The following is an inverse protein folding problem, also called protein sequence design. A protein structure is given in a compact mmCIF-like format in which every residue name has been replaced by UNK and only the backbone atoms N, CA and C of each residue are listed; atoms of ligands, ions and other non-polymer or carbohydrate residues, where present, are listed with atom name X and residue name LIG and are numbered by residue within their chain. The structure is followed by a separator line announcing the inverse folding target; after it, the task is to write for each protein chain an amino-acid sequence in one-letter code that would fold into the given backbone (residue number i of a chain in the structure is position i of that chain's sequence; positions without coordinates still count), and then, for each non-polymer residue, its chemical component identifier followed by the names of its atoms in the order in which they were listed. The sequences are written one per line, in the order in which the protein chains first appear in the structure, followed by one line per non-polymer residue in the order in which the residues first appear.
data_IF_168692575478
#
_entry.id   IF_168692575478
#
_cell.length_a   1.000
_cell.length_b   1.000
_cell.length_c   1.000
_cell.angle_alpha   90.00
_cell.angle_beta   90.00
_cell.angle_gamma   90.00
#
_symmetry.space_group_name_H-M   'P 1'
#
loop_
_entity.id
_entity.type
_entity.pdbx_description
1 polymer ?
#
# COMPACT_ATOMS: atom_id res chain seq x y z
N UNK A 1 43.91 -20.93 -21.11
CA UNK A 1 42.10 -20.39 -20.58
C UNK A 1 42.21 -20.57 -18.64
N UNK A 2 41.61 -19.32 -18.23
CA UNK A 2 41.72 -19.32 -16.97
C UNK A 2 40.28 -19.51 -16.27
N UNK A 3 40.33 -20.41 -15.37
CA UNK A 3 39.28 -20.82 -14.74
C UNK A 3 39.20 -20.04 -13.79
N UNK A 4 37.85 -19.01 -13.24
CA UNK A 4 37.84 -18.23 -12.27
C UNK A 4 36.53 -18.92 -11.58
N UNK A 5 36.88 -19.45 -10.47
CA UNK A 5 35.46 -19.70 -9.56
C UNK A 5 35.61 -18.66 -8.33
N UNK A 6 34.20 -18.44 -8.16
CA UNK A 6 33.78 -17.70 -6.81
C UNK A 6 32.66 -18.48 -6.54
N UNK A 7 32.77 -19.29 -5.09
CA UNK A 7 32.91 -18.67 -3.55
C UNK A 7 31.50 -17.83 -3.59
N UNK A 8 30.35 -18.01 -2.75
CA UNK A 8 30.18 -18.78 -1.66
C UNK A 8 30.10 -17.75 -0.48
N UNK A 9 28.61 -17.67 -0.69
CA UNK A 9 27.86 -16.70 0.38
C UNK A 9 26.70 -17.17 0.46
N UNK A 10 26.33 -18.55 1.16
CA UNK A 10 25.25 -18.90 2.37
C UNK A 10 25.23 -18.04 3.94
N UNK A 11 24.23 -17.24 3.74
CA UNK A 11 23.67 -16.66 5.03
C UNK A 11 22.83 -17.94 5.57
N UNK A 12 23.08 -18.20 7.03
CA UNK A 12 22.00 -19.08 7.24
C UNK A 12 21.67 -18.71 8.75
N UNK A 13 20.52 -17.86 8.42
CA UNK A 13 19.61 -17.19 9.67
C UNK A 13 19.16 -18.30 10.28
N UNK A 14 19.82 -18.41 11.51
CA UNK A 14 19.26 -19.75 12.66
C UNK A 14 18.81 -18.74 13.39
N UNK A 15 17.48 -19.02 13.75
CA UNK A 15 16.41 -18.25 14.73
C UNK A 15 15.89 -19.69 15.82
N UNK A 16 16.85 -19.26 16.81
CA UNK A 16 16.40 -19.92 17.99
C UNK A 16 14.64 -20.50 18.72
N UNK A 17 14.70 -21.74 18.89
CA UNK A 17 13.17 -21.85 19.74
C UNK A 17 13.47 -21.12 21.27
N UNK A 18 12.64 -20.24 21.38
CA UNK A 18 12.28 -19.84 23.15
C UNK A 18 10.18 -20.52 22.97
N UNK A 19 10.70 -20.85 24.62
CA UNK A 19 9.45 -21.88 24.99
C UNK A 19 8.28 -20.33 25.67
N UNK A 20 6.71 -21.19 25.37
CA UNK A 20 5.99 -21.12 26.13
C UNK A 20 6.19 -20.59 27.31
N UNK A 21 5.22 -19.94 27.98
CA UNK A 21 4.74 -19.62 29.63
C UNK A 21 3.39 -19.56 29.33
N UNK A 22 2.78 -19.82 29.65
CA UNK A 22 0.88 -19.85 29.86
C UNK A 22 1.33 -19.16 31.60
N UNK A 23 0.39 -18.13 31.65
CA UNK A 23 -0.47 -18.21 33.32
C UNK A 23 -1.87 -16.82 32.97
N UNK A 24 -2.60 -17.84 33.10
CA UNK A 24 -4.25 -16.91 33.51
C UNK A 24 -4.26 -16.17 34.47
N UNK A 25 -5.49 -15.35 35.03
CA UNK A 25 -5.94 -13.83 35.40
C UNK A 25 -6.06 -13.66 36.65
N UNK A 26 -6.23 -12.54 37.26
CA UNK A 26 -7.31 -12.05 38.27
C UNK A 26 -8.12 -11.32 38.58
N UNK A 27 -9.49 -10.91 37.75
CA UNK A 27 -10.33 -10.95 38.40
C UNK A 27 -10.59 -9.13 38.90
N UNK A 28 -12.01 -8.80 38.81
CA UNK A 28 -12.80 -7.77 39.14
C UNK A 28 -12.45 -6.44 39.24
N UNK A 29 -13.11 -5.07 38.64
CA UNK A 29 -13.30 -4.23 38.80
C UNK A 29 -13.84 -2.54 38.36
N UNK A 30 -15.04 -2.54 38.75
CA UNK A 30 -15.61 -0.97 38.43
C UNK A 30 -16.09 -0.79 36.90
N UNK A 31 -17.89 -0.73 36.62
CA UNK A 31 -18.28 0.19 36.11
C UNK A 31 -18.02 1.07 35.94
N UNK A 32 -17.99 2.27 35.44
CA UNK A 32 -18.61 3.85 35.91
C UNK A 32 -20.19 3.89 35.12
N UNK A 33 -20.52 4.31 36.24
CA UNK A 33 -22.05 4.83 35.81
C UNK A 33 -22.46 5.43 34.32
N UNK A 34 -23.71 5.41 34.11
CA UNK A 34 -24.76 6.45 33.58
C UNK A 34 -24.43 8.14 33.63
N UNK A 35 -24.40 8.56 32.47
CA UNK A 35 -24.77 9.96 32.63
C UNK A 35 -25.72 10.19 32.42
N UNK A 36 -26.30 10.98 33.37
CA UNK A 36 -27.93 11.31 33.26
C UNK A 36 -28.09 12.40 32.11
N UNK A 37 -28.84 11.90 30.71
CA UNK A 37 -29.49 12.70 29.91
C UNK A 37 -30.40 13.50 30.45
N UNK A 38 -29.77 14.68 30.05
CA UNK A 38 -30.96 15.96 30.08
C UNK A 38 -31.73 15.57 29.15
N UNK A 39 -32.70 16.84 29.46
CA UNK A 39 -33.93 16.53 28.37
C UNK A 39 -33.62 17.37 27.31
N UNK A 40 -33.93 17.38 26.23
CA UNK A 40 -33.71 17.61 24.74
C UNK A 40 -35.23 18.49 24.83
N UNK A 41 -34.88 19.75 24.38
CA UNK A 41 -35.88 21.12 24.28
C UNK A 41 -36.80 20.70 22.80
N UNK A 42 -38.00 20.91 23.19
CA UNK A 42 -38.80 20.64 22.10
C UNK A 42 -38.63 21.60 21.00
N UNK A 43 -38.95 21.28 20.08
CA UNK A 43 -39.47 21.70 18.59
C UNK A 43 -40.02 23.31 18.12
N UNK A 44 -38.90 24.13 18.44
CA UNK A 44 -40.02 25.55 17.61
C UNK A 44 -39.55 25.79 16.20
N UNK A 45 -40.86 25.36 15.70
CA UNK A 45 -40.86 25.76 14.52
C UNK A 45 -41.33 26.98 14.28
N UNK A 46 -40.26 27.77 13.50
CA UNK A 46 -40.34 29.04 13.23
C UNK A 46 -39.33 29.82 11.87
N UNK A 47 -39.58 29.95 10.73
CA UNK A 47 -38.91 30.77 9.60
C UNK A 47 -38.04 30.21 9.27
N UNK A 48 -37.84 29.37 8.34
CA UNK A 48 -36.92 28.87 7.58
C UNK A 48 -36.90 30.55 6.45
N UNK A 49 -35.69 31.14 7.18
CA UNK A 49 -35.08 32.05 6.31
C UNK A 49 -34.75 31.08 4.77
N UNK A 50 -35.13 32.07 3.88
CA UNK A 50 -34.05 30.99 2.66
C UNK A 50 -32.68 31.12 2.85
N UNK A 51 -31.78 30.26 2.77
CA UNK A 51 -30.57 30.46 2.64
C UNK A 51 -30.19 31.09 1.44
N UNK A 52 -29.64 32.40 0.77
CA UNK A 52 -29.84 32.76 -0.43
C UNK A 52 -28.52 32.14 -0.27
N UNK A 53 -27.95 31.32 -1.00
CA UNK A 53 -26.09 30.92 -1.17
C UNK A 53 -26.46 32.35 -2.18
N UNK A 54 -25.70 33.08 -2.19
CA UNK A 54 -25.29 33.94 -3.15
C UNK A 54 -24.67 33.15 -4.36
N UNK A 55 -25.15 32.90 -5.50
CA UNK A 55 -24.94 32.31 -6.67
C UNK A 55 -24.18 33.52 -7.55
N UNK A 56 -23.77 34.66 -7.53
CA UNK A 56 -23.61 35.46 -7.10
C UNK A 56 -21.87 35.46 -6.50
N UNK A 57 -22.15 34.97 -5.22
CA UNK A 57 -20.59 35.40 -4.89
C UNK A 57 -19.27 34.02 -5.79
N UNK A 58 -20.47 32.95 -6.13
CA UNK A 58 -19.64 31.61 -6.68
C UNK A 58 -19.52 32.21 -7.79
N UNK A 59 -20.00 33.31 -8.79
CA UNK A 59 -20.16 33.45 -10.22
C UNK A 59 -19.07 34.46 -10.36
N UNK A 60 -18.64 35.35 -8.90
CA UNK A 60 -17.53 36.31 -8.98
C UNK A 60 -16.27 35.53 -8.69
N UNK A 61 -16.50 34.25 -7.80
CA UNK A 61 -15.02 33.76 -7.86
C UNK A 61 -14.38 32.76 -8.90
N UNK A 62 -15.43 32.26 -9.89
CA UNK A 62 -15.46 31.81 -10.90
C UNK A 62 -15.16 32.61 -12.06
N UNK A 63 -15.60 33.71 -11.96
CA UNK A 63 -15.26 34.70 -12.96
C UNK A 63 -13.40 35.42 -12.84
N UNK A 64 -13.57 35.86 -11.59
CA UNK A 64 -11.86 36.11 -11.11
C UNK A 64 -11.19 34.70 -11.18
N UNK A 65 -11.19 33.44 -11.61
CA UNK A 65 -10.19 32.54 -11.87
C UNK A 65 -9.23 32.90 -13.07
N UNK A 66 -8.11 33.54 -13.17
CA UNK A 66 -7.42 33.60 -14.30
C UNK A 66 -7.69 32.34 -15.35
N UNK A 67 -8.19 32.81 -16.39
CA UNK A 67 -7.95 32.09 -17.77
C UNK A 67 -6.61 31.25 -17.87
N UNK A 68 -6.12 29.71 -17.88
CA UNK A 68 -4.78 29.78 -18.15
C UNK A 68 -4.62 30.44 -19.46
N UNK A 69 -3.36 31.11 -19.26
CA UNK A 69 -2.84 31.52 -20.78
C UNK A 69 -2.76 29.88 -21.48
N UNK A 70 -2.42 30.21 -22.79
CA UNK A 70 -1.69 28.98 -23.58
C UNK A 70 -0.91 28.19 -23.43
N UNK A 71 0.34 29.13 -22.96
CA UNK A 71 1.45 28.77 -22.46
C UNK A 71 1.33 27.74 -20.94
N UNK A 72 0.20 28.15 -20.19
CA UNK A 72 0.33 27.55 -18.93
C UNK A 72 -0.90 25.66 -19.13
N UNK A 73 -1.54 26.21 -20.46
CA UNK A 73 -2.55 24.88 -20.51
C UNK A 73 -1.37 24.29 -21.50
N UNK A 74 -0.70 24.40 -22.30
CA UNK A 74 0.69 24.06 -23.09
C UNK A 74 1.33 23.09 -21.81
N UNK A 75 1.88 23.85 -21.51
CA UNK A 75 2.77 23.52 -19.74
C UNK A 75 2.07 22.59 -19.01
N UNK A 76 0.66 23.30 -18.50
CA UNK A 76 -0.29 21.47 -17.97
C UNK A 76 -0.22 20.21 -19.15
N UNK A 77 -0.80 20.35 -20.23
CA UNK A 77 -0.90 18.84 -20.81
C UNK A 77 0.64 18.15 -21.00
N UNK A 78 1.69 19.17 -20.97
CA UNK A 78 2.97 19.01 -20.98
C UNK A 78 3.21 17.60 -19.85
N UNK A 79 2.93 18.62 -18.75
CA UNK A 79 3.04 17.75 -17.47
C UNK A 79 2.10 16.72 -17.70
N UNK A 80 0.96 16.60 -17.83
CA UNK A 80 -0.15 15.25 -17.70
C UNK A 80 0.58 14.38 -18.96
N UNK A 81 0.99 14.80 -19.73
CA UNK A 81 1.56 14.13 -21.15
C UNK A 81 2.86 13.35 -20.66
N UNK A 82 3.21 14.17 -19.76
CA UNK A 82 4.87 13.51 -19.62
C UNK A 82 4.21 11.79 -18.96
N UNK A 83 4.17 10.75 -19.13
CA UNK A 83 4.51 9.49 -18.88
C UNK A 83 5.36 9.66 -17.32
N UNK A 84 4.96 10.06 -16.95
CA UNK A 84 6.08 9.60 -15.40
C UNK A 84 5.43 8.67 -14.73
N UNK A 85 5.66 7.47 -15.57
CA UNK A 85 5.73 6.34 -15.04
C UNK A 85 7.18 5.63 -14.79
N UNK A 86 7.14 4.52 -14.45
CA UNK A 86 8.50 4.17 -13.94
C UNK A 86 9.39 3.63 -15.24
N UNK A 87 10.38 3.98 -15.73
CA UNK A 87 11.38 4.26 -17.08
C UNK A 87 12.06 2.88 -16.49
N UNK A 88 11.38 2.11 -16.76
CA UNK A 88 12.45 0.84 -16.39
C UNK A 88 12.30 0.39 -17.29
N UNK A 89 14.31 0.43 -18.26
CA UNK A 89 14.80 -0.48 -19.48
C UNK A 89 14.45 -2.00 -19.24
N UNK A 90 13.07 -2.31 -19.85
CA UNK A 90 13.12 -4.08 -20.03
C UNK A 90 13.62 -4.92 -21.21
N UNK A 91 14.19 -3.86 -22.08
CA UNK A 91 14.87 -4.67 -23.49
C UNK A 91 15.11 -5.77 -23.56
N UNK A 92 16.06 -6.22 -22.56
CA UNK A 92 17.04 -7.28 -22.18
C UNK A 92 16.40 -8.37 -21.46
N UNK A 93 15.04 -7.89 -20.81
CA UNK A 93 14.47 -8.98 -20.06
C UNK A 93 14.08 -10.15 -21.20
N UNK A 94 14.28 -11.29 -20.51
CA UNK A 94 13.78 -12.86 -21.42
C UNK A 94 12.25 -13.22 -20.70
N UNK A 95 11.23 -13.61 -21.03
CA UNK A 95 10.35 -14.29 -20.44
C UNK A 95 10.84 -15.58 -19.39
N UNK A 96 10.23 -16.04 -18.60
CA UNK A 96 10.78 -16.74 -17.58
C UNK A 96 10.33 -18.26 -17.64
N UNK A 97 10.86 -19.31 -17.57
CA UNK A 97 9.80 -20.79 -17.79
C UNK A 97 8.62 -20.58 -17.38
N UNK A 98 7.90 -20.03 -16.04
CA UNK A 98 7.04 -20.15 -15.42
C UNK A 98 6.23 -19.61 -15.87
N UNK A 99 6.39 -18.46 -16.90
CA UNK A 99 5.62 -17.61 -17.01
C UNK A 99 4.58 -18.47 -18.51
N UNK A 100 4.39 -19.47 -18.47
CA UNK A 100 3.83 -20.26 -19.06
C UNK A 100 2.55 -20.80 -18.51
N UNK A 101 2.96 -20.69 -17.01
CA UNK A 101 2.29 -21.34 -16.00
C UNK A 101 1.29 -20.08 -15.23
N UNK A 102 2.16 -18.54 -15.41
CA UNK A 102 1.36 -17.75 -15.17
C UNK A 102 -0.10 -17.17 -15.02
N UNK A 103 -0.42 -16.93 -13.51
CA UNK A 103 -1.86 -17.04 -13.04
C UNK A 103 -1.88 -15.30 -12.82
N UNK A 104 -2.84 -14.12 -12.71
CA UNK A 104 -2.91 -13.05 -12.46
C UNK A 104 -2.94 -12.77 -10.91
N UNK A 105 -2.34 -12.49 -10.60
CA UNK A 105 -2.37 -12.03 -9.06
C UNK A 105 -3.47 -11.97 -8.43
N UNK A 106 -4.28 -11.58 -8.96
CA UNK A 106 -6.01 -11.04 -8.42
C UNK A 106 -6.63 -12.73 -8.66
N UNK A 107 -6.08 -13.35 -9.32
CA UNK A 107 -6.98 -15.49 -9.13
C UNK A 107 -5.76 -16.13 -7.88
N UNK A 108 -4.93 -15.15 -7.53
CA UNK A 108 -4.37 -16.22 -6.27
C UNK A 108 -4.81 -15.81 -5.34
N UNK A 109 -5.20 -17.26 -4.81
CA UNK A 109 -6.05 -17.42 -3.49
C UNK A 109 -5.06 -16.57 -2.37
N UNK A 110 -5.21 -16.22 -1.21
CA UNK A 110 -5.05 -15.22 -0.29
C UNK A 110 -5.48 -16.01 1.14
N UNK A 111 -4.38 -15.96 1.92
CA UNK A 111 -5.01 -16.48 3.68
C UNK A 111 -5.54 -15.21 4.14
N UNK A 112 -6.62 -16.07 5.27
CA UNK A 112 -8.34 -15.09 5.23
C UNK A 112 -7.07 -13.80 6.45
N UNK A 113 -6.10 -13.76 6.50
CA UNK A 113 -5.45 -12.69 7.42
C UNK A 113 -4.78 -11.89 6.53
N UNK A 114 -4.07 -12.33 5.74
CA UNK A 114 -3.65 -11.43 4.07
C UNK A 114 -4.63 -10.48 3.61
N UNK A 115 -5.90 -11.34 2.96
CA UNK A 115 -6.95 -10.76 2.56
C UNK A 115 -7.81 -9.68 3.40
N UNK A 116 -7.94 -9.78 4.92
CA UNK A 116 -8.00 -8.84 5.91
C UNK A 116 -7.58 -7.45 6.02
N UNK A 117 -6.23 -7.62 5.89
CA UNK A 117 -5.37 -6.58 5.85
C UNK A 117 -5.54 -5.67 4.36
N UNK A 118 -5.62 -6.34 3.28
CA UNK A 118 -6.03 -6.07 1.73
C UNK A 118 -7.05 -5.15 1.85
N UNK A 119 -7.74 -5.82 1.75
CA UNK A 119 -9.67 -5.24 2.08
C UNK A 119 -10.13 -3.85 2.70
N UNK A 120 -9.19 -3.67 3.58
CA UNK A 120 -9.54 -2.72 5.22
C UNK A 120 -9.32 -1.21 4.23
N UNK A 121 -10.42 -0.64 3.81
CA UNK A 121 -10.61 0.94 3.62
C UNK A 121 -10.26 1.08 4.95
N UNK A 122 -9.46 2.22 4.58
CA UNK A 122 -9.77 3.44 5.17
C UNK A 122 -9.23 3.27 6.72
N UNK A 123 -7.69 3.09 7.09
CA UNK A 123 -6.88 3.24 7.98
C UNK A 123 -5.68 3.46 7.72
N UNK A 124 -4.73 4.43 8.22
CA UNK A 124 -3.48 4.73 7.56
C UNK A 124 -2.48 3.28 7.40
N UNK A 125 -2.53 2.97 8.29
CA UNK A 125 -2.06 1.24 8.46
C UNK A 125 -2.34 -0.21 7.61
N UNK A 126 -3.24 0.63 6.73
CA UNK A 126 -3.22 -0.48 5.82
C UNK A 126 -3.15 -0.19 4.22
N UNK A 127 -2.47 1.46 4.15
CA UNK A 127 -1.93 1.64 2.64
C UNK A 127 -0.47 1.27 3.18
N UNK A 128 0.33 0.95 4.11
CA UNK A 128 1.60 0.68 4.36
C UNK A 128 1.72 -0.87 4.27
N UNK A 129 0.60 -1.46 4.88
CA UNK A 129 0.77 -3.04 4.51
C UNK A 129 0.44 -2.74 3.10
N UNK A 130 -0.44 -2.27 2.44
CA UNK A 130 -0.07 -2.80 1.05
C UNK A 130 0.79 -2.08 0.17
N UNK A 131 1.77 -1.55 0.87
CA UNK A 131 2.78 -1.06 -0.65
C UNK A 131 3.92 -1.77 -0.05
N UNK A 132 3.78 -2.42 1.21
CA UNK A 132 5.16 -3.36 2.14
C UNK A 132 4.76 -4.72 1.22
N UNK A 133 3.10 -5.41 1.37
CA UNK A 133 2.90 -6.39 0.36
C UNK A 133 3.04 -6.58 -0.98
N UNK A 134 2.86 -5.09 -2.00
CA UNK A 134 3.24 -5.85 -3.21
C UNK A 134 4.54 -5.59 -3.64
N UNK A 135 5.52 -4.50 -2.86
CA UNK A 135 6.85 -4.63 -2.96
C UNK A 135 7.54 -6.21 -2.58
N UNK A 136 7.10 -6.41 -1.83
CA UNK A 136 7.57 -8.18 -1.35
C UNK A 136 7.19 -9.32 -2.70
N UNK A 137 5.92 -8.68 -2.60
CA UNK A 137 5.11 -9.63 -3.85
C UNK A 137 6.51 -9.63 -5.56
N UNK A 138 6.58 -8.65 -5.73
CA UNK A 138 6.67 -8.70 -6.91
C UNK A 138 8.00 -8.47 -6.87
N UNK A 139 8.80 -8.24 -5.98
CA UNK A 139 10.78 -8.74 -5.21
C UNK A 139 10.70 -10.04 -5.39
N UNK A 140 10.12 -10.99 -4.60
CA UNK A 140 9.69 -12.18 -4.77
C UNK A 140 9.92 -12.85 -5.80
N UNK A 141 8.82 -12.49 -6.78
CA UNK A 141 8.87 -13.17 -8.04
C UNK A 141 10.42 -12.68 -8.90
N UNK A 142 10.83 -11.52 -8.96
CA UNK A 142 12.00 -11.47 -9.27
C UNK A 142 13.02 -12.30 -9.26
N UNK A 143 12.83 -12.41 -7.97
CA UNK A 143 14.19 -13.20 -7.05
C UNK A 143 14.14 -14.46 -7.06
N UNK A 144 12.98 -15.17 -7.49
CA UNK A 144 12.56 -16.60 -7.62
C UNK A 144 12.12 -16.82 -8.77
N UNK A 145 12.51 -15.73 -10.13
CA UNK A 145 11.67 -16.28 -11.20
C UNK A 145 10.32 -16.97 -11.64
N UNK A 146 9.69 -16.99 -10.55
CA UNK A 146 8.58 -17.73 -10.19
C UNK A 146 7.54 -16.72 -10.68
N UNK A 147 6.60 -17.33 -11.70
CA UNK A 147 5.31 -16.02 -12.31
C UNK A 147 3.47 -16.90 -11.78
N UNK A 148 4.24 -18.21 -10.64
CA UNK A 148 2.87 -18.72 -10.71
C UNK A 148 2.32 -18.00 -9.34
N UNK A 149 1.46 -18.14 -8.66
CA UNK A 149 0.98 -17.88 -7.58
C UNK A 149 1.58 -18.22 -5.63
N UNK A 150 2.47 -18.92 -6.35
CA UNK A 150 3.40 -19.69 -4.98
C UNK A 150 4.59 -18.21 -4.90
N UNK A 151 4.81 -18.17 -6.71
CA UNK A 151 5.93 -16.53 -6.29
C UNK A 151 5.65 -15.49 -5.78
N UNK A 152 4.07 -15.35 -6.07
CA UNK A 152 3.18 -13.85 -5.98
C UNK A 152 3.05 -14.11 -4.71
N UNK A 153 2.22 -14.72 -3.80
CA UNK A 153 2.14 -15.13 -2.78
C UNK A 153 3.01 -14.68 -1.63
N UNK A 154 2.95 -13.79 -0.90
CA UNK A 154 3.71 -13.46 0.12
C UNK A 154 2.39 -13.50 1.54
N UNK A 155 3.22 -14.64 2.26
CA UNK A 155 2.57 -14.69 3.43
C UNK A 155 2.21 -13.94 4.57
N UNK A 156 1.48 -13.76 5.50
CA UNK A 156 1.25 -12.55 5.99
C UNK A 156 2.16 -12.16 7.23
N UNK A 157 2.46 -13.08 7.82
CA UNK A 157 3.64 -12.99 8.57
C UNK A 157 5.10 -12.86 8.35
N UNK A 158 5.56 -13.23 7.12
CA UNK A 158 6.53 -11.84 5.90
C UNK A 158 6.26 -10.69 6.22
N UNK A 159 5.13 -10.24 5.94
CA UNK A 159 4.61 -8.67 5.65
C UNK A 159 4.63 -8.07 7.11
N UNK A 160 4.18 -8.56 7.74
CA UNK A 160 4.35 -8.17 9.39
C UNK A 160 5.14 -7.55 10.13
N UNK A 161 6.52 -8.99 9.51
CA UNK A 161 7.80 -9.01 10.18
C UNK A 161 8.43 -7.89 9.56
N UNK A 162 7.92 -7.49 8.40
CA UNK A 162 8.86 -6.40 7.79
C UNK A 162 8.25 -5.22 8.15
N UNK A 163 6.97 -5.06 8.20
CA UNK A 163 6.26 -3.64 8.80
C UNK A 163 7.00 -3.76 10.11
N UNK A 164 6.93 -4.58 10.93
CA UNK A 164 7.67 -4.17 12.35
C UNK A 164 9.14 -3.63 12.65
N UNK A 165 9.93 -4.50 11.60
CA UNK A 165 11.50 -3.35 11.31
C UNK A 165 11.25 -2.47 11.36
N UNK A 166 10.48 -2.15 9.54
CA UNK A 166 10.19 -0.91 9.37
C UNK A 166 10.34 0.39 10.61
N UNK A 167 9.00 -0.04 11.15
CA UNK A 167 8.42 0.71 12.15
C UNK A 167 9.52 1.06 13.20
N UNK A 168 10.26 -0.28 13.81
CA UNK A 168 11.47 0.03 14.93
C UNK A 168 12.79 1.09 13.87
N UNK A 169 12.78 0.80 12.53
CA UNK A 169 13.88 1.62 12.03
C UNK A 169 13.95 2.85 12.00
N UNK A 170 12.12 3.12 11.98
CA UNK A 170 12.18 4.90 11.53
C UNK A 170 11.94 5.23 13.04
N UNK A 171 11.80 4.69 14.09
CA UNK A 171 11.20 4.94 15.40
C UNK A 171 9.97 5.48 15.64
N UNK A 172 8.84 5.00 14.53
CA UNK A 172 7.15 5.23 14.81
C UNK A 172 6.41 4.22 15.36
N UNK A 173 5.43 4.72 15.66
CA UNK A 173 4.03 3.27 15.90
C UNK A 173 3.61 3.05 15.43
N UNK A 174 3.07 3.98 14.21
CA UNK A 174 2.48 3.54 13.08
C UNK A 174 2.67 4.16 11.64
N UNK A 175 2.65 3.17 10.43
CA UNK A 175 3.60 3.92 9.65
C UNK A 175 2.42 4.33 8.93
N UNK A 176 2.88 6.09 8.22
CA UNK A 176 2.05 6.60 7.35
C UNK A 176 2.63 6.54 5.94
N UNK A 177 1.46 6.29 4.93
CA UNK A 177 1.87 6.44 3.45
C UNK A 177 3.54 6.98 3.10
N UNK A 178 3.73 8.43 3.42
CA UNK A 178 4.91 8.57 3.49
C UNK A 178 6.17 7.82 3.90
N UNK A 179 5.76 7.01 4.66
CA UNK A 179 6.98 5.94 4.79
C UNK A 179 7.06 4.74 4.29
N UNK A 180 6.26 4.64 3.53
CA UNK A 180 6.22 3.52 2.47
C UNK A 180 6.36 3.93 0.96
N UNK A 181 6.22 5.12 1.06
CA UNK A 181 5.81 5.71 -0.82
C UNK A 181 7.49 5.05 -1.55
N UNK A 182 8.55 5.33 -0.84
CA UNK A 182 9.32 4.23 -1.70
C UNK A 182 9.04 3.24 -1.77
N UNK A 183 8.64 2.11 -1.04
CA UNK A 183 8.31 1.19 -1.44
C UNK A 183 7.55 0.89 -2.44
N UNK A 184 6.49 1.58 -2.22
CA UNK A 184 5.26 1.65 -3.82
C UNK A 184 5.89 2.09 -4.85
N UNK A 185 6.87 3.06 -4.99
CA UNK A 185 7.56 3.44 -6.56
C UNK A 185 8.32 2.18 -6.61
N UNK A 186 9.22 1.57 -5.73
CA UNK A 186 9.94 0.38 -6.25
C UNK A 186 8.96 -0.64 -6.58
N UNK A 187 7.95 -0.44 -6.40
CA UNK A 187 7.00 -2.10 -6.72
C UNK A 187 6.38 -1.34 -8.25
N UNK A 188 5.86 -0.14 -8.20
CA UNK A 188 5.69 0.10 -9.49
C UNK A 188 6.38 0.04 -10.78
N UNK A 189 8.16 0.46 -10.25
CA UNK A 189 9.55 -0.49 -11.25
C UNK A 189 9.12 -1.77 -11.38
N UNK A 190 9.23 -2.55 -10.29
CA UNK A 190 9.16 -3.82 -10.48
C UNK A 190 8.04 -4.54 -11.19
N UNK A 191 6.74 -4.14 -11.21
CA UNK A 191 5.66 -4.33 -12.02
C UNK A 191 6.14 -4.96 -13.56
N UNK A 192 7.11 -3.23 -14.44
CA UNK A 192 7.26 -3.52 -15.59
C UNK A 192 8.07 -4.60 -15.94
N UNK A 193 9.13 -4.80 -14.79
CA UNK A 193 10.13 -6.27 -14.90
C UNK A 193 9.55 -6.98 -14.89
N UNK A 194 8.35 -7.15 -13.96
CA UNK A 194 7.62 -8.41 -13.58
C UNK A 194 6.76 -8.97 -15.13
N UNK A 195 5.97 -7.73 -15.73
CA UNK A 195 5.48 -7.56 -16.94
C UNK A 195 6.10 -7.97 -17.93
N UNK A 196 7.63 -7.73 -18.25
CA UNK A 196 8.45 -8.37 -18.88
C UNK A 196 8.85 -9.66 -19.08
N UNK A 197 8.78 -10.07 -17.50
CA UNK A 197 9.27 -11.59 -17.41
C UNK A 197 8.14 -12.67 -17.38
N UNK A 198 6.90 -11.81 -17.34
CA UNK A 198 6.20 -13.20 -16.82
C UNK A 198 4.53 -12.91 -17.69
N UNK A 199 4.55 -12.08 -18.71
CA UNK A 199 3.28 -11.31 -18.99
C UNK A 199 2.10 -10.25 -17.67
N UNK A 200 1.20 -10.65 -18.10
CA UNK A 200 0.01 -9.54 -17.03
C UNK A 200 0.31 -9.86 -15.73
N UNK A 201 0.51 -9.06 -14.83
CA UNK A 201 1.10 -9.46 -13.25
C UNK A 201 -0.26 -9.93 -12.97
#
# INVERSE_FOLDING_TARGET
MKRTVLAGGLVILAVGTLAMAQMLPPQEGTVPAAIPATPAPAAQTSDAAPVHTPETELGELLQGQPVMSGAERAAEDDYLGMKIGPDVDVSGIEQVPSAAENQPYRSCEKTPELRANLKSAGRLGNRAYRDIAGYLSVTNVIATKDCTCAGKIIPHETVAMFEDRLRQKLGVTVLEPKHTRDLYDAYDRQLGIVAAMCGEY
#
